data_IF_303932763874
#
_entry.id   IF_303932763874
#
_cell.length_a   1.000
_cell.length_b   1.000
_cell.length_c   1.000
_cell.angle_alpha   90.00
_cell.angle_beta   90.00
_cell.angle_gamma   90.00
#
_symmetry.space_group_name_H-M   'P 1'
#
loop_
_entity.id
_entity.type
_entity.pdbx_description
1 polymer ?
#
# COMPACT_ATOMS: atom_id res chain seq x y z
N UNK A 1 -24.14 17.53 30.66
CA UNK A 1 -22.71 16.92 29.97
C UNK A 1 -22.37 15.55 30.42
N UNK A 2 -22.01 14.76 29.65
CA UNK A 2 -21.45 13.81 29.71
C UNK A 2 -20.97 13.36 28.35
N UNK A 3 -19.68 12.99 28.00
CA UNK A 3 -19.23 12.95 27.40
C UNK A 3 -18.92 11.25 27.05
N UNK A 4 -20.05 10.67 25.96
CA UNK A 4 -19.73 9.08 25.48
C UNK A 4 -18.55 9.17 24.16
N UNK A 5 -17.46 8.73 24.38
CA UNK A 5 -16.65 8.69 23.02
C UNK A 5 -16.81 7.79 22.74
N UNK A 6 -17.46 7.36 21.18
CA UNK A 6 -17.59 6.71 20.03
C UNK A 6 -16.15 5.91 19.68
N UNK A 7 -15.89 4.87 20.82
CA UNK A 7 -15.27 3.65 20.29
C UNK A 7 -15.87 2.78 19.89
N UNK A 8 -16.29 2.60 18.90
CA UNK A 8 -16.77 1.16 18.43
C UNK A 8 -17.60 1.45 16.92
N UNK A 9 -16.88 1.40 16.19
CA UNK A 9 -17.41 1.27 14.60
C UNK A 9 -16.09 1.37 13.82
N UNK A 10 -15.87 0.51 13.25
CA UNK A 10 -14.92 -0.15 12.25
C UNK A 10 -13.89 -1.34 12.37
N UNK A 11 -14.28 -2.30 13.32
CA UNK A 11 -13.99 -3.65 13.02
C UNK A 11 -14.56 -4.63 12.46
N UNK A 12 -14.52 -4.35 10.69
CA UNK A 12 -15.15 -5.24 9.69
C UNK A 12 -13.87 -5.19 8.75
N UNK A 13 -12.87 -5.86 9.57
CA UNK A 13 -11.85 -6.55 8.14
C UNK A 13 -13.12 -7.81 8.01
N UNK A 14 -12.86 -7.50 6.64
CA UNK A 14 -13.19 -8.62 5.78
C UNK A 14 -13.26 -9.91 6.21
N UNK A 15 -13.69 -10.64 6.56
CA UNK A 15 -13.28 -12.24 6.86
C UNK A 15 -12.82 -12.70 5.81
N UNK A 16 -11.25 -12.98 6.20
CA UNK A 16 -10.36 -13.48 4.71
C UNK A 16 -10.54 -15.30 4.99
N UNK A 17 -11.14 -16.05 3.11
CA UNK A 17 -11.61 -17.27 3.26
C UNK A 17 -9.84 -17.79 2.75
N UNK A 18 -9.20 -17.29 2.57
CA UNK A 18 -8.01 -18.13 2.38
C UNK A 18 -7.24 -18.81 3.39
N UNK A 19 -7.52 -18.29 4.76
CA UNK A 19 -6.80 -18.75 5.65
C UNK A 19 -7.86 -19.89 6.99
N UNK A 20 -7.18 -20.84 6.41
CA UNK A 20 -8.51 -22.25 7.16
C UNK A 20 -8.75 -21.47 9.06
N UNK A 21 -9.86 -21.20 9.58
CA UNK A 21 -9.48 -21.43 10.69
C UNK A 21 -8.77 -21.94 12.31
N UNK A 22 -7.87 -23.28 11.37
CA UNK A 22 -7.37 -23.98 12.08
C UNK A 22 -5.77 -23.46 12.22
N UNK A 23 -5.73 -22.54 11.95
CA UNK A 23 -4.06 -21.68 11.80
C UNK A 23 -4.09 -20.73 12.40
N UNK A 24 -3.62 -20.52 13.70
CA UNK A 24 -3.09 -19.94 14.71
C UNK A 24 -2.14 -18.93 14.00
N UNK A 25 -2.09 -17.85 13.84
CA UNK A 25 -0.95 -16.79 13.05
C UNK A 25 -0.54 -15.77 13.96
N UNK A 26 0.34 -15.46 15.11
CA UNK A 26 0.84 -14.64 16.03
C UNK A 26 1.22 -13.39 14.90
N UNK A 27 0.37 -12.15 15.04
CA UNK A 27 0.55 -11.01 14.56
C UNK A 27 1.89 -9.99 14.94
N UNK A 28 3.19 -10.23 14.13
CA UNK A 28 4.03 -9.77 14.34
C UNK A 28 4.05 -8.14 14.69
N UNK A 29 4.40 -7.71 16.03
CA UNK A 29 4.18 -5.96 16.04
C UNK A 29 5.25 -5.12 15.96
N UNK A 30 5.44 -4.28 15.86
CA UNK A 30 5.80 -3.32 15.18
C UNK A 30 7.16 -3.17 16.13
N UNK A 31 8.99 -3.53 16.08
CA UNK A 31 9.60 -3.63 16.31
C UNK A 31 10.28 -4.78 16.73
N UNK A 32 9.15 -5.91 16.92
CA UNK A 32 9.75 -7.36 17.18
C UNK A 32 10.49 -7.71 15.82
N UNK A 33 11.56 -8.85 16.25
CA UNK A 33 11.99 -9.34 14.63
C UNK A 33 11.49 -10.75 15.37
N UNK A 34 11.46 -11.46 13.41
CA UNK A 34 10.97 -12.59 13.58
C UNK A 34 11.69 -13.10 12.02
N UNK A 35 12.43 -14.23 11.93
CA UNK A 35 13.11 -15.40 11.12
C UNK A 35 11.71 -16.06 10.42
N UNK A 36 11.75 -16.43 9.08
CA UNK A 36 10.95 -17.26 8.53
C UNK A 36 10.79 -17.39 7.10
N UNK A 37 10.48 -18.17 6.55
CA UNK A 37 10.14 -18.41 5.30
C UNK A 37 8.58 -17.91 4.44
N UNK A 38 8.43 -17.34 3.63
CA UNK A 38 6.96 -16.50 3.01
C UNK A 38 6.85 -17.59 2.32
N UNK A 39 5.50 -17.92 3.22
CA UNK A 39 4.84 -18.87 2.49
C UNK A 39 3.89 -18.37 1.08
N UNK A 40 2.81 -17.04 1.30
CA UNK A 40 2.20 -16.54 0.64
C UNK A 40 1.84 -14.92 1.25
N UNK A 41 1.20 -14.10 0.62
CA UNK A 41 0.89 -12.61 0.89
C UNK A 41 -0.74 -12.36 0.42
N UNK A 42 -1.16 -11.19 0.69
CA UNK A 42 -2.46 -11.31 0.55
C UNK A 42 -2.40 -9.92 0.68
N UNK A 43 -3.22 -8.97 -0.80
CA UNK A 43 -3.62 -7.56 -0.17
C UNK A 43 -4.46 -7.52 0.35
N UNK A 44 -4.35 -6.66 1.24
CA UNK A 44 -5.19 -5.81 2.50
C UNK A 44 -4.84 -4.14 2.65
N UNK A 45 -6.01 -3.95 3.77
CA UNK A 45 -6.25 -2.80 3.75
C UNK A 45 -5.56 -2.40 5.75
N UNK A 46 -5.11 -1.77 6.08
CA UNK A 46 -4.83 -0.75 7.76
C UNK A 46 -6.17 -0.74 7.62
N UNK A 47 -6.55 -0.77 9.47
CA UNK A 47 -7.65 0.17 10.25
C UNK A 47 -7.36 1.98 10.34
N UNK A 48 -6.37 2.17 9.47
CA UNK A 48 -5.78 3.90 9.12
C UNK A 48 -6.21 3.86 7.17
N UNK A 49 -6.68 2.54 6.82
CA UNK A 49 -7.23 3.07 5.54
C UNK A 49 -5.79 3.13 4.85
N UNK A 50 -4.47 2.24 5.04
CA UNK A 50 -3.56 2.56 4.48
C UNK A 50 -3.62 0.91 3.81
N UNK A 51 -2.90 0.99 2.23
CA UNK A 51 -2.70 -0.03 1.36
C UNK A 51 -1.81 -1.14 2.42
N UNK A 52 -2.03 -2.50 2.24
CA UNK A 52 -0.75 -3.43 2.64
C UNK A 52 -0.92 -4.72 2.27
N UNK A 53 -0.05 -5.20 2.31
CA UNK A 53 0.22 -6.91 2.00
C UNK A 53 0.59 -7.72 3.18
N UNK A 54 -0.62 -8.26 3.62
CA UNK A 54 -0.29 -9.04 4.76
C UNK A 54 0.79 -10.44 4.33
N UNK A 55 1.45 -10.82 5.11
CA UNK A 55 2.88 -11.55 4.80
C UNK A 55 2.41 -13.45 5.98
N UNK A 56 2.73 -14.07 5.24
CA UNK A 56 2.31 -15.07 6.37
C UNK A 56 3.73 -15.84 6.00
N UNK A 57 4.05 -15.98 7.27
CA UNK A 57 5.87 -16.70 7.07
C UNK A 57 5.44 -18.25 7.81
N UNK A 58 6.60 -18.72 7.56
CA UNK A 58 6.71 -20.31 8.89
C UNK A 58 7.64 -20.37 9.28
N UNK A 59 8.22 -20.96 10.77
CA UNK A 59 9.85 -20.52 11.52
C UNK A 59 10.49 -22.12 11.54
N UNK A 60 11.47 -21.88 11.47
CA UNK A 60 12.01 -23.50 11.56
C UNK A 60 11.45 -24.19 12.09
N UNK A 61 11.26 -24.30 13.70
CA UNK A 61 9.43 -24.70 14.40
C UNK A 61 8.50 -25.10 13.68
N UNK A 62 8.39 -24.97 12.86
CA UNK A 62 6.87 -25.32 12.53
C UNK A 62 6.07 -24.11 13.25
N UNK A 63 6.29 -23.18 13.92
CA UNK A 63 5.28 -22.31 13.93
C UNK A 63 4.91 -21.13 13.31
N UNK A 64 3.94 -20.50 13.13
CA UNK A 64 3.85 -19.54 12.05
C UNK A 64 3.46 -17.93 12.47
N UNK A 65 4.14 -16.98 11.69
CA UNK A 65 3.50 -15.39 11.84
C UNK A 65 3.32 -15.19 10.98
N UNK A 66 2.41 -13.89 11.37
CA UNK A 66 2.28 -13.31 10.00
C UNK A 66 2.64 -11.42 10.77
N UNK A 67 3.14 -10.85 9.44
CA UNK A 67 3.72 -9.56 9.42
C UNK A 67 2.03 -8.41 8.50
N UNK A 68 2.59 -7.29 8.57
CA UNK A 68 1.74 -6.46 7.60
C UNK A 68 3.06 -5.90 7.05
N UNK A 69 2.98 -5.29 6.15
CA UNK A 69 3.69 -4.38 4.92
C UNK A 69 2.78 -3.06 4.16
N UNK A 70 2.81 -1.87 5.31
CA UNK A 70 2.26 -1.16 4.58
C UNK A 70 3.00 -0.19 3.48
N UNK A 71 2.30 -0.10 1.97
CA UNK A 71 3.13 0.71 0.96
C UNK A 71 1.83 1.62 0.81
N UNK A 72 2.32 2.41 -0.42
CA UNK A 72 1.47 3.64 -1.03
C UNK A 72 1.50 3.08 -2.37
N UNK A 73 0.56 2.75 -2.77
CA UNK A 73 0.09 2.04 -4.30
C UNK A 73 0.37 3.24 -5.54
N UNK A 74 1.11 3.42 -6.35
CA UNK A 74 1.53 4.16 -7.56
C UNK A 74 1.79 3.37 -8.86
N UNK A 75 1.79 4.49 -10.08
CA UNK A 75 1.96 4.27 -11.38
C UNK A 75 2.83 5.25 -11.75
N UNK A 76 3.13 5.12 -13.26
CA UNK A 76 4.23 6.31 -13.67
C UNK A 76 2.84 7.19 -14.83
N UNK A 77 2.89 8.44 -14.98
CA UNK A 77 2.48 9.14 -15.68
C UNK A 77 3.41 9.56 -16.80
N UNK A 78 4.08 8.77 -18.09
CA UNK A 78 4.97 9.91 -19.02
C UNK A 78 3.79 11.04 -19.21
N UNK A 79 4.77 12.11 -19.65
CA UNK A 79 5.31 13.59 -19.70
C UNK A 79 5.49 13.87 -20.74
N UNK A 80 4.48 14.94 -21.76
CA UNK A 80 5.75 15.30 -23.73
C UNK A 80 7.08 16.17 -22.91
N UNK A 81 8.33 16.39 -23.07
CA UNK A 81 8.90 16.91 -22.99
C UNK A 81 8.56 18.22 -23.07
N UNK A 82 8.84 18.98 -21.43
CA UNK A 82 8.89 20.74 -21.47
C UNK A 82 7.26 20.58 -20.71
N UNK A 83 6.91 19.43 -19.94
CA UNK A 83 4.99 19.35 -19.71
C UNK A 83 5.24 19.30 -18.77
N UNK A 84 6.03 18.40 -17.63
CA UNK A 84 5.76 18.12 -16.42
C UNK A 84 5.55 18.73 -15.78
N UNK A 85 5.80 19.70 -15.89
CA UNK A 85 4.77 20.83 -14.70
C UNK A 85 3.62 21.51 -14.61
N UNK A 86 3.13 21.40 -15.68
CA UNK A 86 1.66 21.16 -16.37
C UNK A 86 0.94 19.86 -16.41
N UNK A 87 1.51 18.89 -16.10
CA UNK A 87 0.70 17.56 -16.11
C UNK A 87 0.52 17.49 -14.69
N UNK A 88 1.92 17.85 -13.28
CA UNK A 88 1.92 18.03 -12.32
C UNK A 88 0.65 18.72 -11.53
N UNK A 89 0.37 20.04 -12.13
CA UNK A 89 -0.41 21.14 -11.56
C UNK A 89 -1.83 20.98 -11.96
N UNK A 90 -2.10 20.07 -13.08
CA UNK A 90 -3.40 19.15 -13.47
C UNK A 90 -3.56 18.41 -12.97
N UNK A 91 -3.03 17.53 -11.98
CA UNK A 91 -3.15 16.23 -11.72
C UNK A 91 -3.75 16.58 -10.00
N UNK A 92 -2.58 17.27 -9.56
CA UNK A 92 -2.98 18.02 -8.17
C UNK A 92 -4.47 18.75 -8.53
N UNK A 93 -4.75 19.55 -9.19
CA UNK A 93 -5.65 20.69 -9.16
C UNK A 93 -7.28 19.41 -9.46
N UNK A 94 -7.12 18.55 -10.47
CA UNK A 94 -8.30 17.22 -10.55
C UNK A 94 -8.66 16.68 -9.32
N UNK A 95 -7.65 15.97 -8.70
CA UNK A 95 -7.38 14.90 -8.06
C UNK A 95 -7.15 15.51 -6.43
N UNK A 96 -7.48 16.42 -6.39
CA UNK A 96 -7.58 16.90 -5.32
C UNK A 96 -7.56 15.75 -4.08
N UNK A 97 -7.10 15.42 -2.85
CA UNK A 97 -7.62 15.16 -1.62
C UNK A 97 -7.52 13.41 -2.20
N UNK A 98 -7.16 13.12 -3.33
CA UNK A 98 -7.40 11.41 -3.41
C UNK A 98 -5.48 11.11 -3.95
N UNK A 99 -4.80 12.09 -4.29
CA UNK A 99 -3.29 11.86 -4.62
C UNK A 99 -2.39 12.51 -3.12
N UNK A 100 -2.04 11.01 -3.06
CA UNK A 100 -0.66 11.32 -1.35
C UNK A 100 0.50 11.92 -1.81
N UNK A 101 0.88 11.89 -3.16
CA UNK A 101 2.35 12.12 -3.62
C UNK A 101 2.51 12.26 -4.99
N UNK A 102 2.71 13.15 -5.22
CA UNK A 102 3.82 13.23 -6.98
C UNK A 102 5.11 13.81 -7.13
N UNK A 103 5.55 12.55 -7.58
CA UNK A 103 7.22 12.67 -7.54
C UNK A 103 7.11 12.75 -9.19
N UNK A 104 8.69 13.67 -9.48
CA UNK A 104 8.79 13.94 -11.36
C UNK A 104 10.52 13.25 -10.70
N UNK A 105 9.99 12.07 -11.77
CA UNK A 105 11.18 10.73 -11.57
C UNK A 105 11.96 10.81 -12.70
N UNK A 106 13.69 10.51 -13.21
CA UNK A 106 13.72 10.20 -14.73
C UNK A 106 14.07 8.78 -14.49
N UNK A 107 13.47 7.70 -15.65
CA UNK A 107 13.89 6.30 -15.66
C UNK A 107 14.57 6.39 -16.62
N UNK A 108 15.10 4.95 -16.90
CA UNK A 108 15.40 4.87 -18.07
C UNK A 108 14.18 3.53 -18.52
N UNK A 109 13.76 4.04 -19.84
CA UNK A 109 13.06 3.17 -20.86
C UNK A 109 13.86 2.10 -21.81
N UNK A 110 13.55 0.81 -21.05
CA UNK A 110 14.74 -0.37 -21.84
C UNK A 110 14.16 -0.11 -23.19
N UNK A 111 13.00 0.16 -23.66
CA UNK A 111 12.36 -0.11 -25.10
C UNK A 111 12.61 1.11 -25.78
N UNK A 112 13.07 2.29 -25.48
CA UNK A 112 13.20 3.69 -26.28
C UNK A 112 14.52 3.81 -25.95
N UNK A 113 15.58 3.97 -26.20
CA UNK A 113 17.52 3.95 -26.34
C UNK A 113 17.25 5.77 -25.50
N UNK A 114 16.18 5.99 -25.03
CA UNK A 114 16.00 7.41 -24.62
C UNK A 114 15.41 7.50 -22.91
N UNK A 115 16.04 8.53 -22.40
CA UNK A 115 15.99 8.62 -20.85
C UNK A 115 14.56 9.10 -20.67
N UNK A 116 13.23 9.14 -20.26
CA UNK A 116 12.10 8.99 -20.22
C UNK A 116 12.28 10.55 -19.10
N UNK A 117 11.06 11.31 -18.92
CA UNK A 117 10.28 11.87 -17.54
C UNK A 117 9.71 11.60 -17.27
N UNK A 118 9.39 10.12 -16.51
CA UNK A 118 8.16 10.00 -15.88
C UNK A 118 7.67 10.97 -14.60
N UNK A 119 6.26 11.03 -14.06
CA UNK A 119 5.99 11.14 -12.95
C UNK A 119 5.13 9.92 -12.17
N UNK A 120 5.58 9.72 -11.10
CA UNK A 120 5.34 8.95 -9.77
C UNK A 120 3.99 9.54 -9.16
N UNK A 121 2.77 8.68 -9.14
CA UNK A 121 1.99 9.29 -8.64
C UNK A 121 1.43 8.39 -7.79
N UNK A 122 1.26 8.78 -6.26
CA UNK A 122 1.12 8.03 -5.33
C UNK A 122 -0.24 8.26 -4.53
N UNK A 123 -0.69 6.94 -3.70
CA UNK A 123 -2.19 6.83 -2.81
C UNK A 123 -2.18 6.88 -2.12
N UNK A 124 -2.98 7.07 -0.92
CA UNK A 124 -2.95 7.02 0.42
C UNK A 124 -3.55 5.36 0.50
N UNK A 125 -4.96 4.94 -0.35
CA UNK A 125 -5.28 3.56 -0.43
C UNK A 125 -5.85 3.07 -1.54
N UNK A 126 -5.75 2.09 -1.91
CA UNK A 126 -5.85 1.10 -2.69
C UNK A 126 -7.02 1.66 -4.29
N UNK A 127 -8.02 2.49 -3.48
CA UNK A 127 -8.99 2.61 -4.84
C UNK A 127 -8.53 4.19 -5.34
N UNK A 128 -8.39 3.58 -6.70
CA UNK A 128 -7.27 4.37 -7.32
C UNK A 128 -9.03 4.76 -8.32
N UNK A 129 -9.85 5.83 -8.00
CA UNK A 129 -10.55 6.36 -9.24
C UNK A 129 -10.40 7.48 -10.06
N UNK A 130 -9.54 7.46 -11.61
CA UNK A 130 -9.55 7.62 -12.46
C UNK A 130 -10.71 8.70 -13.60
#
# INVERSE_FOLDING_TARGET
>A
MKHETRKGIYRSSKKRKLVPSKFSFDVLTEGDKALGWLLTFANSSSEEQHSCVDLYFVRQDGTMFQAEHKFRPYFYVAAKDKMEMNVDAYLRGRYQCQIADIQLVEEEDLDLDLVSHYIIISFGHSRIIL
#
